data_IF_072185964268
#
_entry.id   IF_072185964268
#
_cell.length_a   1.000
_cell.length_b   1.000
_cell.length_c   1.000
_cell.angle_alpha   90.00
_cell.angle_beta   90.00
_cell.angle_gamma   90.00
#
_symmetry.space_group_name_H-M   'P 1'
#
loop_
_entity.id
_entity.type
_entity.pdbx_description
1 polymer ?
#
# COMPACT_ATOMS: atom_id res chain seq x y z
N UNK A 1 26.11 28.42 -1.50
CA UNK A 1 25.32 29.29 -1.27
C UNK A 1 24.70 30.16 -1.70
N UNK A 2 23.46 29.49 -2.71
CA UNK A 2 22.38 30.46 -3.41
C UNK A 2 21.45 30.86 -2.51
N UNK A 3 21.88 31.99 -1.91
CA UNK A 3 20.89 32.96 -1.50
C UNK A 3 19.77 33.69 -2.42
N UNK A 4 18.87 33.16 -2.71
CA UNK A 4 17.40 34.05 -3.32
C UNK A 4 17.20 34.82 -2.34
N UNK A 5 16.53 35.97 -3.02
CA UNK A 5 16.20 37.21 -2.00
C UNK A 5 15.15 36.99 -1.69
N UNK A 6 15.41 37.31 -0.38
CA UNK A 6 13.86 37.93 0.61
C UNK A 6 13.32 39.17 -0.04
N UNK A 7 12.30 39.28 -0.43
CA UNK A 7 11.44 40.40 -0.84
C UNK A 7 11.51 41.09 0.48
N UNK A 8 11.81 42.19 0.72
CA UNK A 8 11.64 43.10 2.04
C UNK A 8 10.55 43.97 1.99
N UNK A 9 9.10 43.51 2.10
CA UNK A 9 7.87 44.63 2.65
C UNK A 9 8.27 45.49 2.99
N UNK A 10 8.85 46.68 3.17
CA UNK A 10 8.81 47.58 3.80
C UNK A 10 7.40 48.61 4.47
N UNK A 11 6.96 47.69 5.30
CA UNK A 11 5.87 48.57 6.26
C UNK A 11 6.75 49.20 7.21
N UNK A 12 6.13 50.73 7.11
CA UNK A 12 6.93 51.71 8.38
C UNK A 12 6.57 51.34 10.07
N UNK A 13 7.72 51.72 10.65
CA UNK A 13 8.11 51.23 11.65
C UNK A 13 7.40 50.21 12.56
N UNK A 14 8.97 49.73 12.30
CA UNK A 14 9.71 49.10 13.61
C UNK A 14 9.28 47.47 14.13
N UNK A 15 8.74 46.80 13.26
CA UNK A 15 9.72 45.13 13.14
C UNK A 15 9.19 44.95 12.18
N UNK A 16 10.64 44.10 12.02
CA UNK A 16 10.96 43.06 10.53
C UNK A 16 10.55 41.95 10.76
N UNK A 17 8.97 41.43 10.85
CA UNK A 17 8.63 39.59 10.82
C UNK A 17 9.48 39.46 9.13
N UNK A 18 10.77 39.18 9.89
CA UNK A 18 11.21 38.15 8.59
C UNK A 18 10.53 36.66 8.39
N UNK A 19 9.43 36.72 7.61
CA UNK A 19 8.75 35.22 7.70
C UNK A 19 9.37 34.46 6.42
N UNK A 20 10.33 33.82 6.69
CA UNK A 20 11.21 32.81 5.67
C UNK A 20 10.03 31.72 5.95
N UNK A 21 9.41 31.36 4.83
CA UNK A 21 8.37 30.30 4.38
C UNK A 21 9.57 29.16 4.95
N UNK A 22 9.50 28.37 5.94
CA UNK A 22 10.43 27.11 6.06
C UNK A 22 9.90 26.11 5.14
N UNK A 23 10.57 25.49 4.24
CA UNK A 23 10.07 24.50 3.67
C UNK A 23 10.22 23.64 4.70
N UNK A 24 8.94 22.83 4.85
CA UNK A 24 8.32 21.37 5.77
C UNK A 24 9.75 20.08 5.59
N UNK A 25 10.52 20.59 6.30
CA UNK A 25 11.28 18.95 6.36
C UNK A 25 11.32 17.95 6.28
N UNK A 26 9.27 17.46 6.49
CA UNK A 26 8.93 16.41 6.50
C UNK A 26 8.44 15.98 4.57
N UNK A 27 8.96 17.25 3.60
CA UNK A 27 8.23 16.71 2.79
C UNK A 27 9.47 16.99 1.56
N UNK A 28 10.76 17.08 1.71
CA UNK A 28 12.13 17.48 1.08
C UNK A 28 12.69 16.18 0.76
N UNK A 29 12.73 16.00 -0.45
CA UNK A 29 13.45 14.65 -1.07
C UNK A 29 15.31 15.07 -0.88
N UNK A 30 15.44 13.65 -0.04
CA UNK A 30 16.64 13.68 0.44
C UNK A 30 17.05 13.69 -1.09
N UNK A 31 18.55 14.43 -1.24
CA UNK A 31 19.58 14.39 -1.92
C UNK A 31 21.14 14.27 -1.64
N UNK A 32 21.76 12.46 -2.01
CA UNK A 32 23.18 12.59 -1.69
C UNK A 32 24.37 13.79 -1.84
N UNK A 33 24.05 14.68 -3.02
CA UNK A 33 24.78 15.34 -3.49
C UNK A 33 25.69 14.65 -4.41
N UNK A 34 27.28 15.45 -4.56
CA UNK A 34 28.26 15.22 -5.64
C UNK A 34 29.38 14.28 -5.14
N UNK A 35 29.39 14.28 -3.85
CA UNK A 35 30.44 13.83 -2.85
C UNK A 35 30.30 12.36 -2.94
N UNK A 36 31.10 11.64 -2.55
CA UNK A 36 30.83 10.19 -2.24
C UNK A 36 31.43 9.43 -0.98
N UNK A 37 31.18 10.15 -0.03
CA UNK A 37 31.42 9.54 1.21
C UNK A 37 29.79 8.89 1.66
N UNK A 38 29.96 8.20 2.95
CA UNK A 38 29.01 7.45 3.25
C UNK A 38 28.51 7.32 4.31
N UNK A 39 27.58 8.49 4.59
CA UNK A 39 27.32 9.32 5.85
C UNK A 39 26.04 9.23 6.35
N UNK A 40 25.22 8.50 6.95
CA UNK A 40 24.09 7.82 7.43
C UNK A 40 23.35 9.72 7.84
N UNK A 41 22.11 9.40 6.82
CA UNK A 41 21.11 10.50 7.44
C UNK A 41 19.95 10.40 6.56
N UNK A 42 18.79 11.01 7.22
CA UNK A 42 17.24 11.04 7.67
C UNK A 42 16.63 11.49 6.59
N UNK A 43 15.50 11.18 6.15
CA UNK A 43 14.56 11.41 5.62
C UNK A 43 12.95 11.26 6.51
N UNK A 44 12.16 12.09 6.13
CA UNK A 44 10.76 11.41 6.21
C UNK A 44 9.89 11.10 5.16
N UNK A 45 9.82 9.56 4.79
CA UNK A 45 9.10 9.00 3.80
C UNK A 45 7.94 9.22 3.68
N UNK A 46 7.08 9.94 3.01
CA UNK A 46 6.12 10.26 2.88
C UNK A 46 5.23 8.96 2.53
N UNK A 47 5.38 8.11 1.77
CA UNK A 47 4.50 7.01 1.83
C UNK A 47 4.45 6.47 2.33
N UNK A 48 5.78 6.21 3.33
CA UNK A 48 5.55 4.97 4.37
C UNK A 48 5.49 5.78 5.85
N UNK A 49 4.99 6.96 6.12
CA UNK A 49 4.71 7.86 7.34
C UNK A 49 6.09 6.88 8.17
N UNK A 50 7.33 7.41 7.46
CA UNK A 50 8.09 6.57 8.34
C UNK A 50 9.42 7.51 8.61
N UNK A 51 10.69 7.25 9.41
CA UNK A 51 11.97 8.29 9.28
C UNK A 51 12.59 7.27 8.37
N UNK A 52 13.13 7.18 7.64
CA UNK A 52 14.07 6.37 6.91
C UNK A 52 15.93 6.64 6.31
N UNK A 53 16.52 5.80 6.62
CA UNK A 53 18.02 6.74 6.11
C UNK A 53 18.10 6.76 5.13
N UNK A 54 19.04 7.36 4.44
CA UNK A 54 19.67 7.55 3.27
C UNK A 54 21.42 7.28 3.13
N UNK A 55 22.23 7.60 2.37
CA UNK A 55 23.66 7.66 2.29
C UNK A 55 23.88 9.33 1.47
N UNK A 56 24.35 10.56 2.40
CA UNK A 56 24.55 11.34 1.92
C UNK A 56 26.52 11.51 1.76
N UNK A 57 26.62 12.20 0.66
CA UNK A 57 27.81 11.76 0.51
C UNK A 57 28.87 13.05 1.02
N UNK A 58 28.46 13.47 1.89
CA UNK A 58 29.14 14.24 3.04
C UNK A 58 29.69 16.24 2.30
N UNK A 59 28.74 16.31 1.14
CA UNK A 59 28.87 17.57 0.58
C UNK A 59 27.59 18.00 -0.33
N UNK A 60 27.20 19.09 -0.48
CA UNK A 60 25.95 19.31 -1.19
C UNK A 60 25.07 18.53 -1.21
N UNK A 61 23.87 18.07 -2.14
CA UNK A 61 22.59 17.73 -1.61
C UNK A 61 21.93 18.42 -0.91
N UNK A 62 20.50 17.58 -0.15
CA UNK A 62 19.51 17.91 0.71
C UNK A 62 19.77 16.70 1.54
N UNK A 63 20.00 17.27 2.73
CA UNK A 63 20.03 16.15 3.99
C UNK A 63 18.49 17.10 5.58
N UNK A 64 17.34 16.25 4.98
CA UNK A 64 16.34 16.78 5.79
C UNK A 64 16.09 16.58 7.32
N UNK A 65 16.68 15.55 7.71
CA UNK A 65 17.59 15.67 9.20
C UNK A 65 18.51 14.60 9.29
N UNK A 66 19.71 15.55 10.35
CA UNK A 66 20.81 14.53 10.56
C UNK A 66 20.45 13.28 11.55
N UNK A 67 19.97 13.11 12.23
CA UNK A 67 19.51 11.54 13.07
C UNK A 67 18.60 11.57 12.97
N UNK A 68 18.09 10.03 13.83
CA UNK A 68 16.95 9.34 12.94
C UNK A 68 16.19 10.18 14.44
N UNK A 69 16.28 10.73 15.31
CA UNK A 69 15.45 11.43 16.28
C UNK A 69 15.37 12.70 16.37
N UNK A 70 15.95 13.46 15.05
CA UNK A 70 15.36 14.64 14.52
C UNK A 70 14.72 14.10 13.79
N UNK A 71 14.16 13.39 12.62
CA UNK A 71 13.36 12.57 12.26
C UNK A 71 11.59 12.59 12.45
N UNK A 72 12.06 11.65 13.74
CA UNK A 72 10.85 11.56 14.40
C UNK A 72 10.04 12.34 15.07
N UNK A 73 10.99 13.14 15.99
CA UNK A 73 9.99 14.57 16.55
C UNK A 73 9.20 15.15 15.71
N UNK A 74 9.75 15.43 14.74
CA UNK A 74 9.35 16.49 13.50
C UNK A 74 7.69 16.53 12.83
N UNK A 75 7.09 15.22 13.90
CA UNK A 75 5.87 15.10 14.16
C UNK A 75 5.36 15.07 12.01
N UNK A 76 6.28 14.42 11.42
CA UNK A 76 5.53 14.66 10.00
C UNK A 76 4.37 13.91 9.35
N UNK A 77 4.50 12.51 10.56
CA UNK A 77 2.51 11.82 10.05
C UNK A 77 1.14 12.64 10.51
N UNK A 78 1.44 14.01 10.65
CA UNK A 78 0.39 14.56 10.98
C UNK A 78 -0.48 15.32 9.88
N UNK A 79 -0.96 14.08 9.08
CA UNK A 79 -1.69 14.68 7.35
C UNK A 79 -1.50 14.36 6.16
N UNK A 80 -0.29 13.24 6.04
CA UNK A 80 -0.68 12.45 5.27
C UNK A 80 -0.48 11.15 5.36
N UNK A 81 -1.81 10.21 4.16
CA UNK A 81 -1.78 9.04 4.53
C UNK A 81 -0.97 8.22 4.07
N UNK A 82 -0.19 7.34 5.14
CA UNK A 82 0.53 6.47 4.94
C UNK A 82 0.32 5.24 4.04
N UNK A 83 1.08 4.09 4.09
CA UNK A 83 0.76 3.28 3.59
C UNK A 83 0.40 2.35 4.46
N UNK A 84 -0.55 2.69 5.73
CA UNK A 84 -2.04 2.20 6.15
C UNK A 84 -2.89 2.01 5.07
N UNK A 85 -3.02 3.30 4.65
CA UNK A 85 -4.04 3.25 3.46
C UNK A 85 -4.00 2.57 1.89
N UNK A 86 -2.47 2.21 2.22
CA UNK A 86 -2.20 1.23 0.57
C UNK A 86 -1.89 -0.23 0.97
N UNK A 87 -2.07 -0.85 2.77
CA UNK A 87 -2.13 -2.12 2.98
C UNK A 87 -3.70 -2.22 3.02
N UNK A 88 -4.58 -1.36 3.02
CA UNK A 88 -5.94 -1.64 3.49
C UNK A 88 -6.66 -1.74 2.29
N UNK A 89 -5.80 -1.27 0.97
CA UNK A 89 -6.10 -1.47 -0.30
C UNK A 89 -5.66 -2.99 -1.14
N UNK A 90 -4.74 -3.58 -0.46
CA UNK A 90 -4.33 -5.24 -0.54
C UNK A 90 -5.42 -6.03 -0.54
N UNK A 91 -5.62 -6.95 -1.17
CA UNK A 91 -6.52 -8.03 -0.53
C UNK A 91 -5.72 -9.24 -0.75
N UNK A 92 -5.35 -10.55 0.16
CA UNK A 92 -4.51 -10.97 0.19
C UNK A 92 -5.71 -12.47 0.69
N UNK A 93 -6.24 -13.21 -0.36
CA UNK A 93 -7.47 -14.41 -0.24
C UNK A 93 -6.26 -16.08 -0.19
N UNK A 94 -6.65 -16.72 1.04
CA UNK A 94 -6.04 -17.88 0.90
C UNK A 94 -7.00 -18.65 -0.45
N UNK A 95 -6.16 -19.54 -1.54
CA UNK A 95 -7.29 -20.52 -2.15
C UNK A 95 -6.88 -21.82 -2.10
N UNK A 96 -5.79 -22.34 -1.71
CA UNK A 96 -5.29 -23.88 -1.77
C UNK A 96 -4.32 -23.65 -0.06
N UNK A 97 -4.90 -24.30 0.80
CA UNK A 97 -3.79 -24.69 1.82
C UNK A 97 -3.46 -25.78 1.47
N UNK A 98 -2.01 -25.84 0.95
CA UNK A 98 -1.63 -27.05 0.45
C UNK A 98 -1.67 -28.63 1.60
N UNK A 99 -1.38 -29.53 1.50
CA UNK A 99 -0.71 -30.49 2.13
C UNK A 99 0.79 -30.89 2.05
N UNK A 100 1.14 -31.60 2.93
CA UNK A 100 2.67 -31.66 3.10
C UNK A 100 3.15 -32.32 1.75
N UNK A 101 2.49 -32.54 0.25
CA UNK A 101 2.82 -33.49 -0.96
C UNK A 101 2.72 -32.13 -1.40
N UNK A 102 1.73 -31.35 -1.59
CA UNK A 102 1.97 -29.60 -1.92
C UNK A 102 2.86 -28.91 -1.75
N UNK A 103 3.27 -29.10 -0.23
CA UNK A 103 4.02 -28.03 0.18
C UNK A 103 4.15 -26.44 0.33
N UNK A 104 2.84 -25.53 -0.23
CA UNK A 104 2.93 -24.39 -0.35
C UNK A 104 1.52 -24.04 0.02
N UNK A 105 1.41 -22.82 0.64
CA UNK A 105 0.03 -21.85 0.37
C UNK A 105 0.01 -21.17 -0.08
N UNK A 106 -0.94 -21.49 -1.73
CA UNK A 106 -1.83 -20.39 -2.44
C UNK A 106 -2.24 -19.44 -2.19
N UNK A 107 -1.68 -18.30 -2.55
CA UNK A 107 -2.61 -17.32 -2.21
C UNK A 107 -2.84 -16.10 -3.31
N UNK A 108 -4.33 -15.78 -3.81
CA UNK A 108 -4.77 -14.58 -4.22
C UNK A 108 -4.37 -13.24 -3.97
N UNK A 109 -3.67 -12.46 -4.72
CA UNK A 109 -3.76 -10.98 -4.30
C UNK A 109 -3.94 -9.82 -5.61
N UNK A 110 -4.88 -9.33 -4.89
CA UNK A 110 -5.72 -8.07 -5.96
C UNK A 110 -5.16 -6.84 -5.33
N UNK A 111 -4.95 -5.90 -5.65
CA UNK A 111 -4.67 -4.61 -5.43
C UNK A 111 -5.09 -3.59 -6.02
N UNK A 112 -5.78 -2.45 -5.09
CA UNK A 112 -7.16 -1.45 -5.57
C UNK A 112 -6.78 -0.19 -5.61
N UNK A 113 -5.03 0.09 -4.99
CA UNK A 113 -4.73 1.33 -5.11
C UNK A 113 -4.22 2.03 -6.17
N UNK A 114 -4.39 3.56 -6.55
CA UNK A 114 -4.42 3.96 -7.45
C UNK A 114 -3.26 4.83 -7.75
N UNK A 115 -1.90 4.51 -6.54
CA UNK A 115 -0.85 5.46 -6.47
C UNK A 115 0.35 4.67 -7.12
N UNK A 116 0.83 5.48 -7.33
CA UNK A 116 2.38 5.10 -8.77
C UNK A 116 3.14 4.39 -7.43
N UNK A 117 2.60 3.73 -6.29
CA UNK A 117 3.72 3.65 -5.39
C UNK A 117 4.00 2.14 -5.69
N UNK A 118 5.37 1.16 -5.50
CA UNK A 118 5.55 0.13 -5.93
C UNK A 118 6.49 -0.74 -4.89
N UNK A 119 5.88 -1.61 -4.97
CA UNK A 119 6.80 -2.19 -4.22
C UNK A 119 7.57 -3.24 -4.54
N UNK A 120 9.07 -2.23 -4.06
CA UNK A 120 10.32 -3.18 -4.97
C UNK A 120 10.48 -5.16 -4.40
N UNK A 121 10.95 -5.87 -5.34
CA UNK A 121 11.32 -6.90 -4.33
C UNK A 121 10.77 -7.44 -3.90
N UNK A 122 9.10 -7.36 -3.76
CA UNK A 122 8.44 -7.80 -2.91
C UNK A 122 7.84 -9.01 -2.39
N UNK A 123 7.94 -9.76 -1.18
CA UNK A 123 7.63 -11.24 -0.48
C UNK A 123 6.69 -11.26 0.46
N UNK A 124 5.43 -12.09 0.36
CA UNK A 124 4.90 -12.40 1.62
C UNK A 124 5.54 -13.42 2.62
N UNK A 125 5.60 -13.10 4.01
CA UNK A 125 6.02 -13.97 4.33
C UNK A 125 4.61 -14.62 5.82
N UNK A 126 4.42 -15.90 6.45
CA UNK A 126 3.75 -16.00 7.36
C UNK A 126 4.38 -16.83 8.24
N UNK A 127 3.70 -16.08 9.53
CA UNK A 127 4.34 -16.47 10.94
C UNK A 127 3.38 -16.62 11.73
N UNK A 128 3.97 -17.66 12.69
CA UNK A 128 2.51 -18.17 13.97
C UNK A 128 2.79 -17.18 15.10
N UNK A 129 1.84 -17.35 16.12
CA UNK A 129 1.83 -16.76 17.33
C UNK A 129 3.21 -16.16 18.36
N UNK A 130 4.17 -17.63 18.27
CA UNK A 130 5.38 -17.46 18.51
C UNK A 130 6.65 -15.98 17.67
N UNK A 131 5.72 -15.70 16.76
CA UNK A 131 7.00 -15.55 15.35
C UNK A 131 8.39 -16.05 14.74
N UNK A 132 7.72 -17.58 14.49
CA UNK A 132 7.97 -18.36 13.65
C UNK A 132 7.79 -18.53 12.51
N UNK A 133 8.73 -18.33 11.33
CA UNK A 133 8.42 -18.82 10.10
C UNK A 133 7.49 -19.69 9.63
N UNK A 134 6.15 -19.57 9.08
CA UNK A 134 5.59 -20.90 8.39
C UNK A 134 5.52 -21.18 7.17
N UNK A 135 5.49 -20.08 6.28
CA UNK A 135 5.38 -20.21 5.07
C UNK A 135 6.14 -18.94 4.39
N UNK A 136 6.89 -18.85 3.22
CA UNK A 136 7.33 -17.99 2.68
C UNK A 136 7.52 -17.58 1.37
N UNK A 137 7.12 -16.74 0.49
CA UNK A 137 7.59 -16.77 -1.09
C UNK A 137 8.96 -16.53 -1.07
N UNK A 138 9.54 -17.36 -2.26
CA UNK A 138 11.11 -17.42 -2.88
C UNK A 138 11.02 -16.96 -4.44
N UNK A 139 12.36 -16.69 -4.75
CA UNK A 139 12.40 -16.32 -6.45
C UNK A 139 12.13 -17.45 -7.18
N UNK A 140 11.77 -18.53 -6.59
CA UNK A 140 10.82 -19.41 -7.69
C UNK A 140 9.44 -19.34 -7.46
N UNK A 141 9.12 -18.76 -6.46
CA UNK A 141 7.39 -19.31 -6.22
C UNK A 141 6.63 -17.50 -6.49
N UNK A 142 7.79 -16.47 -6.23
CA UNK A 142 7.36 -15.05 -6.69
C UNK A 142 7.33 -14.63 -8.30
N UNK A 143 6.66 -14.80 -9.10
CA UNK A 143 6.26 -14.64 -10.40
C UNK A 143 6.76 -13.23 -11.20
N UNK A 144 6.25 -12.26 -9.81
CA UNK A 144 6.38 -10.89 -9.80
C UNK A 144 7.53 -10.65 -8.81
N UNK A 145 8.49 -11.44 -8.67
CA UNK A 145 10.09 -10.88 -7.78
C UNK A 145 10.50 -9.10 -7.98
N UNK A 146 9.82 -8.61 -9.13
CA UNK A 146 10.75 -7.27 -9.50
C UNK A 146 9.76 -6.67 -8.53
N UNK A 147 8.76 -6.58 -8.37
CA UNK A 147 7.56 -5.71 -7.04
C UNK A 147 6.11 -6.01 -7.93
N UNK A 148 5.34 -4.98 -7.14
CA UNK A 148 4.01 -5.17 -6.84
C UNK A 148 3.18 -3.76 -7.32
N UNK A 149 2.77 -3.37 -7.92
CA UNK A 149 2.33 -1.81 -8.15
C UNK A 149 0.86 -1.30 -8.78
N UNK A 150 -0.27 -2.65 -7.88
CA UNK A 150 -1.58 -2.17 -8.16
C UNK A 150 -2.18 -2.68 -9.42
N UNK A 151 -1.48 -2.62 -10.34
CA UNK A 151 -1.85 -2.50 -11.81
C UNK A 151 -1.83 -3.53 -12.62
N UNK A 152 -0.88 -5.01 -11.85
CA UNK A 152 -1.39 -6.76 -12.09
C UNK A 152 -2.41 -6.43 -11.14
N UNK A 153 -4.01 -6.85 -11.58
CA UNK A 153 -4.84 -7.19 -10.73
C UNK A 153 -4.91 -8.28 -10.20
N UNK A 154 -6.20 -9.42 -10.28
CA UNK A 154 -6.02 -10.68 -9.50
C UNK A 154 -5.15 -11.55 -9.74
N UNK A 155 -4.26 -11.98 -9.13
CA UNK A 155 -3.34 -13.03 -9.45
C UNK A 155 -2.46 -14.29 -8.12
N UNK A 156 -2.62 -15.17 -8.59
CA UNK A 156 -1.83 -16.31 -7.75
C UNK A 156 -0.60 -16.19 -7.07
N UNK A 157 -0.55 -15.96 -5.49
CA UNK A 157 1.14 -16.05 -5.59
C UNK A 157 1.14 -17.15 -3.98
N UNK A 158 2.68 -18.08 -4.91
CA UNK A 158 2.77 -19.02 -3.62
C UNK A 158 3.84 -19.09 -2.31
N UNK A 159 3.23 -19.31 -1.15
CA UNK A 159 4.08 -19.14 -0.43
C UNK A 159 4.64 -21.22 0.60
N UNK A 160 5.85 -21.14 0.33
CA UNK A 160 6.51 -22.62 0.44
C UNK A 160 6.74 -22.57 2.22
N UNK A 161 6.32 -24.04 2.53
CA UNK A 161 6.47 -24.03 3.66
C UNK A 161 7.96 -25.12 3.96
N UNK A 162 7.74 -24.17 5.52
CA UNK A 162 8.83 -24.67 5.98
C UNK A 162 9.24 -25.93 6.36
N UNK A 163 10.06 -26.38 6.88
CA UNK A 163 10.65 -27.69 6.50
C UNK A 163 9.53 -28.66 7.93
N UNK A 164 8.61 -29.32 7.79
CA UNK A 164 7.99 -29.97 9.12
C UNK A 164 6.37 -29.26 8.93
N UNK A 165 6.37 -28.56 8.19
CA UNK A 165 4.60 -27.26 8.29
C UNK A 165 3.72 -28.18 7.24
N UNK A 166 2.85 -28.10 7.67
CA UNK A 166 1.58 -28.73 6.81
C UNK A 166 -0.03 -28.15 7.73
N UNK A 167 0.37 -26.77 6.97
CA UNK A 167 -1.77 -26.14 7.21
C UNK A 167 -2.38 -26.64 7.43
N UNK A 168 -2.50 -28.13 6.43
CA UNK A 168 -3.78 -28.74 6.32
C UNK A 168 -4.01 -29.76 7.20
N UNK A 169 -3.22 -30.12 8.52
CA UNK A 169 -3.21 -30.35 9.36
C UNK A 169 -3.93 -29.34 10.93
N UNK A 170 -3.78 -28.25 10.75
CA UNK A 170 -3.33 -27.17 12.25
C UNK A 170 -5.14 -27.08 12.03
N UNK A 171 -5.59 -27.12 13.40
CA UNK A 171 -7.06 -26.76 14.24
C UNK A 171 -7.28 -25.26 13.82
N UNK A 172 -8.19 -25.06 13.17
CA UNK A 172 -9.08 -23.44 13.28
C UNK A 172 -9.36 -23.50 15.21
N UNK A 173 -9.50 -22.91 15.80
CA UNK A 173 -8.73 -21.01 15.17
C UNK A 173 -7.17 -21.20 15.19
N UNK A 174 -6.87 -20.34 14.45
CA UNK A 174 -5.25 -20.59 14.90
C UNK A 174 -5.21 -19.19 14.84
N UNK A 175 -3.79 -18.80 15.10
CA UNK A 175 -3.37 -17.07 14.79
C UNK A 175 -1.99 -16.94 14.31
N UNK A 176 -2.04 -17.14 12.67
CA UNK A 176 -1.33 -16.74 12.04
C UNK A 176 -1.05 -14.97 11.45
N UNK A 177 0.19 -14.61 11.00
CA UNK A 177 0.43 -13.17 10.80
C UNK A 177 1.00 -13.10 9.06
N UNK A 178 0.11 -12.89 8.18
CA UNK A 178 0.72 -12.70 7.26
C UNK A 178 1.56 -11.13 7.02
N UNK A 179 2.71 -11.12 6.31
CA UNK A 179 3.35 -10.18 6.38
C UNK A 179 3.86 -9.91 4.82
N UNK A 180 3.90 -8.52 4.49
CA UNK A 180 4.50 -8.06 3.41
C UNK A 180 5.26 -7.44 3.65
N UNK A 181 6.72 -7.49 2.95
CA UNK A 181 8.00 -7.25 3.32
C UNK A 181 8.02 -6.76 1.47
N UNK A 182 9.58 -5.43 1.58
CA UNK A 182 9.87 -4.72 0.50
C UNK A 182 10.99 -5.17 0.49
N UNK A 183 12.08 -5.72 -0.43
CA UNK A 183 13.41 -5.86 -0.67
C UNK A 183 13.53 -7.38 -0.13
N UNK A 184 12.67 -7.78 -0.06
CA UNK A 184 12.21 -9.55 0.47
C UNK A 184 13.48 -10.24 -0.28
N UNK A 185 13.49 -10.23 -1.40
CA UNK A 185 14.66 -10.84 -2.31
C UNK A 185 15.96 -10.42 -2.31
N UNK A 186 16.04 -9.15 -2.04
CA UNK A 186 17.08 -8.18 -2.27
C UNK A 186 17.99 -8.04 -0.54
N UNK A 187 17.38 -8.84 0.30
CA UNK A 187 18.85 -9.32 1.20
C UNK A 187 18.52 -8.06 2.37
N UNK A 188 17.86 -7.30 1.90
CA UNK A 188 17.33 -5.94 3.62
C UNK A 188 15.65 -5.56 3.49
N UNK A 189 15.19 -6.80 3.93
CA UNK A 189 13.69 -6.84 3.82
C UNK A 189 12.92 -5.83 5.01
N UNK A 190 12.06 -5.09 4.79
CA UNK A 190 11.66 -4.29 5.88
C UNK A 190 10.09 -4.43 5.65
N UNK A 191 9.66 -4.75 6.40
CA UNK A 191 8.00 -4.58 6.78
C UNK A 191 6.81 -3.58 6.37
N UNK A 192 6.03 -3.64 5.67
CA UNK A 192 5.27 -3.10 4.98
C UNK A 192 3.81 -3.01 5.42
N UNK A 193 3.34 -4.24 5.42
CA UNK A 193 1.90 -4.64 5.86
C UNK A 193 2.11 -5.41 6.64
N UNK A 194 0.72 -6.18 7.40
CA UNK A 194 0.63 -7.24 8.11
C UNK A 194 -1.07 -7.31 8.43
N UNK A 195 -1.53 -8.28 8.08
CA UNK A 195 -2.98 -9.42 8.27
C UNK A 195 -2.77 -10.07 9.31
N UNK A 196 -3.51 -10.15 10.21
CA UNK A 196 -4.03 -11.32 11.09
C UNK A 196 -4.51 -12.19 10.42
N UNK A 197 -4.45 -13.82 10.61
CA UNK A 197 -5.54 -14.32 10.04
C UNK A 197 -5.96 -16.05 11.18
N UNK A 198 -7.12 -15.87 11.51
CA UNK A 198 -7.46 -16.89 12.58
C UNK A 198 -7.86 -17.74 11.90
N UNK A 199 -8.33 -18.06 10.84
CA UNK A 199 -8.91 -19.57 10.35
C UNK A 199 -8.53 -18.89 8.91
N UNK A 200 -8.58 -20.02 7.86
CA UNK A 200 -8.71 -19.99 5.98
C UNK A 200 -10.46 -20.58 5.43
N UNK A 201 -11.00 -19.55 5.87
CA UNK A 201 -12.42 -19.88 5.14
C UNK A 201 -12.85 -20.59 4.35
N UNK A 202 -13.82 -21.81 4.54
CA UNK A 202 -13.43 -22.46 3.35
C UNK A 202 -14.62 -21.83 2.75
N UNK A 203 -14.54 -22.32 1.08
CA UNK A 203 -15.66 -22.01 0.89
C UNK A 203 -17.25 -22.19 1.14
N UNK A 204 -16.92 -23.27 1.77
CA UNK A 204 -18.00 -24.28 2.23
C UNK A 204 -18.61 -23.54 3.81
N UNK A 205 -18.02 -22.16 4.43
CA UNK A 205 -18.64 -21.46 5.80
C UNK A 205 -19.59 -20.00 4.29
N UNK A 206 -19.27 -20.13 3.35
CA UNK A 206 -19.96 -19.58 2.25
C UNK A 206 -21.51 -19.66 2.29
N UNK A 207 -21.74 -21.00 2.78
CA UNK A 207 -23.14 -21.87 2.68
C UNK A 207 -24.19 -21.59 3.35
N UNK A 208 -23.99 -20.32 4.24
CA UNK A 208 -24.92 -19.63 4.85
C UNK A 208 -25.47 -17.81 4.77
N UNK A 209 -25.15 -17.32 3.59
CA UNK A 209 -25.77 -16.57 2.70
C UNK A 209 -27.14 -17.26 2.12
N UNK A 210 -28.26 -16.58 2.85
CA UNK A 210 -29.55 -16.94 2.29
C UNK A 210 -29.48 -16.35 0.70
N UNK A 211 -29.75 -17.71 -0.30
CA UNK A 211 -30.05 -17.34 -1.60
C UNK A 211 -31.29 -16.50 -1.65
N UNK A 212 -31.65 -15.19 -0.92
CA UNK A 212 -33.01 -14.62 -1.42
C UNK A 212 -32.85 -13.28 -0.71
N UNK A 213 -32.13 -12.27 -1.43
CA UNK A 213 -32.38 -11.21 -2.06
C UNK A 213 -32.49 -9.63 -0.77
N UNK A 214 -31.72 -8.76 -0.50
CA UNK A 214 -32.07 -7.78 -1.32
C UNK A 214 -30.39 -6.67 -0.81
N UNK A 215 -30.22 -5.77 -1.97
CA UNK A 215 -30.68 -4.93 -3.09
C UNK A 215 -29.20 -5.10 -4.32
N UNK A 216 -29.05 -5.49 -4.97
CA UNK A 216 -28.02 -4.93 -6.28
C UNK A 216 -29.35 -3.71 -6.39
N UNK A 217 -28.88 -2.52 -5.84
CA UNK A 217 -29.81 -1.37 -6.21
C UNK A 217 -30.33 -1.04 -7.73
N UNK A 218 -31.40 -0.93 -7.27
CA UNK A 218 -32.04 -1.03 -9.57
C UNK A 218 -31.07 0.42 -9.59
N UNK A 219 -30.79 0.09 -11.03
CA UNK A 219 -29.77 0.81 -11.75
C UNK A 219 -30.25 2.42 -11.61
N UNK A 220 -29.43 3.76 -10.66
CA UNK A 220 -29.88 4.70 -10.66
C UNK A 220 -29.86 5.70 -12.47
N UNK A 221 -30.97 5.68 -13.32
CA UNK A 221 -30.84 6.05 -14.08
C UNK A 221 -30.72 7.83 -14.41
N UNK A 222 -29.91 8.46 -14.72
CA UNK A 222 -29.25 9.76 -15.21
C UNK A 222 -29.72 10.63 -16.71
N UNK A 223 -30.28 11.57 -16.84
CA UNK A 223 -29.75 11.75 -18.15
C UNK A 223 -28.11 12.63 -18.17
N UNK A 224 -28.32 12.97 -19.45
CA UNK A 224 -26.52 13.81 -19.35
C UNK A 224 -25.77 14.38 -18.80
N UNK A 225 -26.85 15.05 -18.04
CA UNK A 225 -26.05 16.05 -17.10
C UNK A 225 -26.15 15.76 -15.46
N UNK A 226 -26.54 14.49 -15.43
CA UNK A 226 -26.84 13.85 -14.10
C UNK A 226 -27.82 14.04 -13.17
N UNK A 227 -28.92 14.64 -13.45
CA UNK A 227 -30.13 14.08 -13.10
C UNK A 227 -30.80 13.07 -13.37
N UNK A 228 -31.87 12.71 -11.96
CA UNK A 228 -32.58 11.22 -11.82
C UNK A 228 -33.40 11.36 -12.81
N UNK A 229 -33.78 10.50 -13.69
CA UNK A 229 -34.92 10.40 -14.52
C UNK A 229 -35.59 9.05 -14.87
N UNK A 230 -36.16 8.42 -15.79
CA UNK A 230 -36.51 7.31 -16.24
C UNK A 230 -36.13 6.70 -17.71
N UNK A 231 -35.90 5.81 -17.83
CA UNK A 231 -35.48 5.11 -18.88
C UNK A 231 -36.90 5.41 -20.06
N UNK A 232 -35.94 5.94 -21.35
CA UNK A 232 -37.63 6.33 -22.56
C UNK A 232 -36.41 6.16 -23.50
N UNK A 233 -37.05 4.97 -24.49
CA UNK A 233 -36.56 4.64 -26.31
C UNK A 233 -36.08 5.78 -26.68
N UNK A 234 -34.94 5.67 -27.36
CA UNK A 234 -34.61 6.46 -28.39
C UNK A 234 -33.84 7.45 -27.60
N UNK A 235 -33.41 7.43 -26.03
CA UNK A 235 -32.34 8.46 -25.47
C UNK A 235 -31.46 7.89 -25.03
N UNK A 236 -30.46 8.88 -24.94
CA UNK A 236 -29.12 8.58 -24.36
C UNK A 236 -28.88 8.99 -22.87
N UNK A 237 -28.76 7.74 -21.90
CA UNK A 237 -28.80 8.00 -20.31
C UNK A 237 -27.64 7.23 -19.74
N UNK A 238 -27.21 7.71 -18.89
CA UNK A 238 -25.90 7.11 -17.71
C UNK A 238 -26.92 6.38 -16.75
N UNK A 239 -26.52 5.11 -17.04
CA UNK A 239 -26.55 3.89 -15.89
C UNK A 239 -25.80 4.12 -14.73
N UNK A 240 -25.66 4.35 -13.91
CA UNK A 240 -25.16 4.24 -12.52
C UNK A 240 -25.47 3.11 -11.74
N UNK A 241 -24.28 2.41 -11.39
CA UNK A 241 -24.28 1.12 -10.47
C UNK A 241 -23.40 0.85 -9.79
N UNK A 242 -23.46 1.09 -8.31
CA UNK A 242 -22.16 1.55 -7.59
C UNK A 242 -21.66 2.87 -7.87
N UNK A 243 -20.27 2.70 -7.89
CA UNK A 243 -19.21 3.83 -8.33
C UNK A 243 -19.46 4.02 -9.59
N UNK A 244 -19.71 2.86 -11.04
CA UNK A 244 -19.73 3.01 -12.04
C UNK A 244 -20.44 3.88 -12.89
N UNK A 245 -20.56 4.56 -14.25
CA UNK A 245 -21.65 5.50 -15.02
C UNK A 245 -21.04 4.98 -15.95
N UNK A 246 -21.84 4.37 -16.78
CA UNK A 246 -21.89 4.13 -18.44
C UNK A 246 -22.88 4.50 -18.89
N UNK A 247 -22.52 5.18 -20.21
CA UNK A 247 -23.90 5.47 -21.25
C UNK A 247 -23.95 4.81 -21.88
N UNK A 248 -25.65 4.55 -21.97
CA UNK A 248 -26.63 3.94 -22.41
C UNK A 248 -27.15 4.67 -23.39
N UNK A 249 -27.81 3.64 -24.65
CA UNK A 249 -28.98 3.80 -25.55
C UNK A 249 -30.00 3.02 -25.31
N UNK A 250 -31.03 3.83 -25.03
CA UNK A 250 -31.91 2.73 -24.26
C UNK A 250 -33.00 2.66 -25.99
N UNK A 251 -32.93 1.14 -25.98
CA UNK A 251 -33.54 0.45 -27.33
C UNK A 251 -35.09 0.30 -27.14
N UNK A 252 -35.59 0.45 -28.05
CA UNK A 252 -37.35 0.12 -28.43
C UNK A 252 -37.36 -1.48 -27.43
#
# INVERSE_FOLDING_TARGET
MSLKPCVLLALTWGSHLAACAQENPCMLLPDPGPCEAAIPAWYFDQDFQTCTVFSWGGCGGVVPFETLEECEAAACGEGSGGLTGLCDSIAVTPLVVGDANLGHLEVEVEAFYETDYWFGYAGFALFDDAGTLVAAENVATAPNAFGFDGQLGAHPRYLDYQPGVDLSTWASPFSLELRLYEGWMAGLPTERCAWTWTDFATPADVERIPEDREERGTPEWLDLLGRPTSPTPGRWLLRKEGRSVTRVMISE
#
